data_IF_673276711319
#
_entry.id   IF_673276711319
#
_cell.length_a   1.000
_cell.length_b   1.000
_cell.length_c   1.000
_cell.angle_alpha   90.00
_cell.angle_beta   90.00
_cell.angle_gamma   90.00
#
_symmetry.space_group_name_H-M   'P 1'
#
loop_
_entity.id
_entity.type
_entity.pdbx_description
1 polymer ?
#
# COMPACT_ATOMS: atom_id res chain seq x y z
N UNK A 1 4.83 -9.37 -16.64
CA UNK A 1 4.61 -8.93 -15.25
C UNK A 1 4.50 -9.89 -13.90
N UNK A 2 3.38 -10.51 -14.27
CA UNK A 2 2.62 -11.33 -13.38
C UNK A 2 3.56 -12.79 -12.69
N UNK A 3 4.29 -12.99 -14.57
CA UNK A 3 5.26 -14.23 -14.33
C UNK A 3 7.11 -13.42 -13.70
N UNK A 4 7.12 -12.16 -13.44
CA UNK A 4 8.54 -11.71 -13.66
C UNK A 4 9.32 -12.04 -12.17
N UNK A 5 8.28 -12.70 -11.21
CA UNK A 5 8.91 -12.86 -10.16
C UNK A 5 8.79 -14.75 -9.84
N UNK A 6 8.19 -15.13 -10.32
CA UNK A 6 8.13 -16.87 -10.60
C UNK A 6 8.57 -18.09 -10.43
N UNK A 7 9.50 -17.88 -11.44
CA UNK A 7 11.07 -18.48 -11.13
C UNK A 7 12.38 -18.21 -9.96
N UNK A 8 11.61 -17.07 -9.15
CA UNK A 8 12.79 -16.68 -8.30
C UNK A 8 12.56 -17.78 -6.86
N UNK A 9 13.95 -19.06 -6.62
CA UNK A 9 13.59 -19.61 -5.74
C UNK A 9 13.53 -19.10 -4.16
N UNK A 10 13.06 -19.39 -2.94
CA UNK A 10 13.29 -18.69 -2.20
C UNK A 10 14.81 -19.28 -1.18
N UNK A 11 15.49 -18.32 -1.07
CA UNK A 11 16.69 -19.03 -0.38
C UNK A 11 15.86 -19.92 1.55
N UNK A 12 17.19 -20.50 1.79
CA UNK A 12 17.02 -21.07 3.22
C UNK A 12 16.72 -19.58 4.13
N UNK A 13 15.91 -19.92 4.59
CA UNK A 13 15.53 -18.67 5.85
C UNK A 13 14.69 -17.54 5.45
N UNK A 14 14.40 -17.50 3.99
CA UNK A 14 13.34 -16.69 3.24
C UNK A 14 12.18 -16.68 4.22
N UNK A 15 11.65 -15.36 4.35
CA UNK A 15 10.46 -14.86 5.02
C UNK A 15 9.09 -14.46 4.39
N UNK A 16 8.29 -14.81 4.56
CA UNK A 16 6.65 -13.81 3.79
C UNK A 16 6.54 -12.51 4.43
N UNK A 17 6.41 -11.70 3.28
CA UNK A 17 5.69 -10.74 3.07
C UNK A 17 4.66 -10.81 2.40
N UNK A 18 3.70 -10.09 3.50
CA UNK A 18 2.51 -9.86 3.52
C UNK A 18 1.57 -8.77 2.58
N UNK A 19 2.64 -7.88 2.09
CA UNK A 19 2.71 -6.69 1.55
C UNK A 19 3.14 -6.61 0.29
N UNK A 20 2.41 -7.12 -0.58
CA UNK A 20 2.98 -6.73 -2.03
C UNK A 20 3.38 -5.70 -2.84
N UNK A 21 4.49 -5.75 -4.04
CA UNK A 21 5.05 -4.59 -4.82
C UNK A 21 3.26 -3.62 -4.99
N UNK A 22 2.52 -4.17 -5.70
CA UNK A 22 1.22 -3.45 -6.49
C UNK A 22 1.24 -3.04 -4.98
N UNK A 23 0.53 -3.33 -4.16
CA UNK A 23 -0.30 -3.01 -2.60
C UNK A 23 0.68 -1.12 -2.12
N UNK A 24 1.95 -1.77 -2.15
CA UNK A 24 3.08 -0.98 -1.51
C UNK A 24 3.11 0.49 -2.32
N UNK A 25 2.63 0.14 -4.16
CA UNK A 25 2.47 1.17 -5.36
C UNK A 25 1.73 2.16 -5.04
N UNK A 26 0.05 1.42 -4.46
CA UNK A 26 -0.82 1.73 -4.27
C UNK A 26 -1.15 3.12 -3.18
N UNK A 27 -0.47 2.29 -2.03
CA UNK A 27 -0.01 3.22 -1.54
C UNK A 27 0.56 4.59 -1.41
N UNK A 28 1.79 4.04 -2.00
CA UNK A 28 2.72 5.14 -2.83
C UNK A 28 1.79 6.50 -3.46
N UNK A 29 0.81 6.05 -4.22
CA UNK A 29 0.07 6.79 -5.34
C UNK A 29 -1.22 7.78 -4.54
N UNK A 30 -1.33 7.06 -3.01
CA UNK A 30 -2.49 7.99 -2.42
C UNK A 30 -1.63 9.22 -1.92
N UNK A 31 -0.41 8.64 -1.29
CA UNK A 31 0.51 9.58 -0.66
C UNK A 31 1.01 10.53 -1.63
N UNK A 32 1.27 9.90 -2.70
CA UNK A 32 1.76 11.62 -3.82
C UNK A 32 0.40 12.36 -4.05
N UNK A 33 -0.54 12.38 -4.14
CA UNK A 33 -1.99 12.89 -4.58
C UNK A 33 -2.23 13.69 -3.12
N UNK A 34 -1.90 13.07 -1.90
CA UNK A 34 -2.32 13.89 -0.87
C UNK A 34 -0.81 14.90 -0.26
N UNK A 35 0.33 14.73 -0.99
CA UNK A 35 1.37 15.40 -1.10
C UNK A 35 1.18 16.93 -2.36
N UNK A 36 0.38 16.68 -2.95
CA UNK A 36 0.08 17.11 -4.38
C UNK A 36 -1.32 18.67 -3.84
N UNK A 37 -1.88 17.77 -3.29
CA UNK A 37 -2.82 18.32 -2.40
C UNK A 37 -2.43 19.25 -1.27
N UNK A 38 -1.72 19.07 -0.76
CA UNK A 38 -0.94 19.93 0.20
C UNK A 38 -0.05 20.75 0.01
N UNK A 39 0.50 20.19 -1.02
CA UNK A 39 1.49 21.49 -1.89
C UNK A 39 0.36 23.19 -2.59
N UNK A 40 -0.66 22.55 -2.70
CA UNK A 40 -1.65 23.20 -3.42
C UNK A 40 -1.85 24.33 -2.18
N UNK A 41 -1.99 23.78 -0.59
CA UNK A 41 -2.62 24.70 0.09
C UNK A 41 -1.67 25.35 0.88
N UNK A 42 -0.23 25.06 0.64
CA UNK A 42 1.09 26.06 1.15
C UNK A 42 1.54 27.22 0.37
N UNK A 43 0.49 26.87 -1.07
CA UNK A 43 1.05 28.00 -2.31
C UNK A 43 -0.02 28.94 -1.98
N UNK A 44 -1.10 28.61 -1.24
CA UNK A 44 -2.50 29.61 -1.83
C UNK A 44 -1.77 31.19 -1.06
N UNK A 45 -2.26 32.30 -1.49
CA UNK A 45 -2.29 33.34 -1.48
C UNK A 45 -3.18 34.10 -0.31
N UNK A 46 -4.19 33.51 -0.09
CA UNK A 46 -5.51 33.80 0.42
C UNK A 46 -5.83 33.43 2.54
N UNK A 47 -4.35 32.80 2.75
CA UNK A 47 -4.51 32.17 3.57
C UNK A 47 -3.56 32.93 5.08
N UNK A 48 -3.68 32.62 6.29
CA UNK A 48 -2.90 33.33 7.17
C UNK A 48 -1.86 32.47 7.34
N UNK A 49 -0.91 33.35 7.88
CA UNK A 49 0.37 32.87 7.72
C UNK A 49 1.03 31.52 9.48
N UNK A 50 -0.26 31.43 10.00
CA UNK A 50 -0.29 30.46 10.83
C UNK A 50 -0.92 29.09 10.21
N UNK A 51 -1.72 29.04 9.49
CA UNK A 51 -2.04 28.16 8.19
C UNK A 51 -0.96 27.79 7.69
N UNK A 52 -0.50 28.87 6.69
CA UNK A 52 0.87 28.40 5.88
C UNK A 52 1.73 27.57 6.25
N UNK A 53 2.07 28.26 7.75
CA UNK A 53 3.09 26.97 8.37
C UNK A 53 2.65 25.90 8.88
N UNK A 54 1.57 25.78 9.79
CA UNK A 54 1.21 24.76 9.38
C UNK A 54 0.74 23.69 7.90
N UNK A 55 0.35 24.14 6.99
CA UNK A 55 0.19 23.13 6.09
C UNK A 55 1.94 22.80 5.81
N UNK A 56 2.85 23.93 5.60
CA UNK A 56 3.87 23.27 5.22
C UNK A 56 4.61 21.89 6.42
N UNK A 57 4.45 22.29 7.17
CA UNK A 57 4.58 21.34 8.36
C UNK A 57 4.16 19.57 8.16
N UNK A 58 3.08 19.79 7.26
CA UNK A 58 2.28 18.36 7.23
C UNK A 58 2.98 17.94 6.04
N UNK A 59 3.04 19.33 4.88
CA UNK A 59 3.96 18.70 3.47
C UNK A 59 5.56 17.61 3.77
N UNK A 60 5.90 18.54 4.82
CA UNK A 60 7.40 17.90 4.94
C UNK A 60 6.97 16.88 5.55
N UNK A 61 6.23 16.13 6.65
CA UNK A 61 5.90 14.94 6.66
C UNK A 61 5.58 14.12 5.35
N UNK A 62 4.93 14.85 5.03
CA UNK A 62 4.28 13.82 3.81
C UNK A 62 5.28 13.64 2.81
N UNK A 63 6.28 14.48 2.80
CA UNK A 63 7.59 14.22 2.35
C UNK A 63 8.83 13.14 2.43
N UNK A 64 9.07 13.53 3.84
CA UNK A 64 9.55 12.43 4.94
C UNK A 64 8.87 10.07 4.15
N UNK A 65 7.89 11.10 4.46
CA UNK A 65 6.58 9.53 4.13
C UNK A 65 7.08 8.95 2.31
N UNK A 66 7.30 10.16 1.80
CA UNK A 66 7.33 9.07 0.50
C UNK A 66 9.01 8.84 0.11
N UNK A 67 9.84 9.45 0.58
CA UNK A 67 11.32 9.06 0.84
C UNK A 67 11.18 7.65 1.51
N UNK A 68 10.69 7.62 2.82
CA UNK A 68 10.26 6.20 3.45
C UNK A 68 10.42 5.08 2.65
N UNK A 69 8.88 5.56 2.52
CA UNK A 69 8.08 4.33 1.26
C UNK A 69 8.79 4.03 -0.04
N UNK A 70 9.44 4.79 -0.98
CA UNK A 70 10.46 4.39 -1.89
C UNK A 70 11.24 4.14 -1.37
N UNK A 71 12.28 3.73 -0.40
CA UNK A 71 13.27 2.84 -0.16
C UNK A 71 12.80 1.72 0.17
N UNK A 72 11.17 2.00 0.78
CA UNK A 72 11.12 0.48 2.01
C UNK A 72 10.35 -0.49 0.37
N UNK A 73 9.87 -0.06 -0.51
CA UNK A 73 9.58 -0.41 -2.02
C UNK A 73 10.94 -0.64 -2.85
N UNK A 74 11.79 -0.04 -2.83
CA UNK A 74 12.75 -0.57 -3.80
C UNK A 74 13.48 -1.69 -2.84
N UNK A 75 13.62 -1.76 -1.74
CA UNK A 75 14.02 -2.76 -0.61
C UNK A 75 13.63 -3.87 -1.19
N UNK A 76 12.34 -3.98 -0.68
CA UNK A 76 11.05 -4.92 -0.89
C UNK A 76 11.44 -6.17 -2.40
N UNK A 77 11.23 -4.73 -3.12
CA UNK A 77 11.51 -5.69 -4.70
C UNK A 77 13.08 -6.15 -4.80
N UNK A 78 14.05 -5.47 -4.20
CA UNK A 78 15.44 -6.19 -3.92
C UNK A 78 15.39 -7.76 -3.64
N UNK A 79 14.94 -7.65 -1.96
CA UNK A 79 14.56 -8.75 -1.12
C UNK A 79 14.08 -10.05 -2.20
N UNK A 80 13.17 -9.41 -2.72
CA UNK A 80 11.87 -10.81 -3.26
C UNK A 80 12.71 -11.19 -4.44
N UNK A 81 13.59 -10.22 -5.32
CA UNK A 81 14.68 -10.46 -6.86
C UNK A 81 15.71 -11.57 -5.90
N UNK A 82 16.09 -11.04 -5.02
CA UNK A 82 17.30 -12.47 -4.23
C UNK A 82 16.89 -13.29 -3.62
N UNK A 83 15.65 -13.50 -3.55
CA UNK A 83 14.87 -14.75 -2.86
C UNK A 83 14.95 -14.65 -1.57
N UNK A 84 15.63 -13.53 -0.72
CA UNK A 84 15.15 -13.23 0.52
C UNK A 84 13.97 -12.82 1.29
N UNK A 85 12.82 -13.21 0.33
CA UNK A 85 11.52 -12.68 0.49
C UNK A 85 10.42 -12.94 -0.47
N UNK A 86 9.34 -13.85 0.28
CA UNK A 86 8.61 -14.58 -1.21
C UNK A 86 7.21 -13.92 -0.37
N UNK A 87 6.11 -13.94 -1.78
CA UNK A 87 4.61 -12.86 -1.58
C UNK A 87 3.50 -14.23 -1.60
N UNK A 88 2.95 -14.37 -0.66
CA UNK A 88 1.68 -15.99 -0.95
C UNK A 88 0.61 -14.50 -1.33
N UNK A 89 0.03 -15.10 -2.82
CA UNK A 89 -1.63 -14.47 -3.11
C UNK A 89 -2.36 -15.63 -2.26
N UNK A 90 -3.50 -15.27 -1.58
CA UNK A 90 -4.51 -15.83 -1.27
C UNK A 90 -5.97 -15.79 -1.89
N UNK A 91 -6.31 -16.39 -2.36
CA UNK A 91 -7.78 -16.22 -2.76
C UNK A 91 -8.89 -16.04 -1.71
N UNK A 92 -9.47 -15.03 -2.06
CA UNK A 92 -10.45 -14.37 -1.20
C UNK A 92 -11.30 -15.47 -0.64
N UNK A 93 -11.96 -15.73 0.84
CA UNK A 93 -12.91 -16.90 0.71
C UNK A 93 -14.24 -16.37 1.34
N UNK A 94 -14.57 -15.19 0.78
CA UNK A 94 -16.08 -14.81 0.76
C UNK A 94 -17.41 -15.43 1.39
N UNK A 95 -17.71 -15.80 2.40
CA UNK A 95 -18.50 -16.40 2.26
C UNK A 95 -20.19 -16.20 2.12
N UNK A 96 -20.56 -14.71 2.13
CA UNK A 96 -21.84 -14.07 2.04
C UNK A 96 -21.88 -14.44 0.41
N UNK A 97 -21.36 -14.69 -0.25
CA UNK A 97 -21.70 -14.87 -1.70
C UNK A 97 -22.26 -16.32 -1.95
N UNK A 98 -21.56 -17.37 -1.07
CA UNK A 98 -21.87 -18.43 -1.25
C UNK A 98 -23.70 -18.84 -0.61
N UNK A 99 -24.77 -19.14 -1.08
CA UNK A 99 -25.83 -19.05 -0.80
C UNK A 99 -26.28 -20.40 0.35
N UNK A 100 -25.16 -21.46 0.62
CA UNK A 100 -25.16 -22.40 1.13
C UNK A 100 -24.56 -21.68 2.43
N UNK A 101 -23.62 -21.05 2.33
CA UNK A 101 -23.19 -19.87 3.98
C UNK A 101 -23.29 -18.99 4.22
N UNK A 102 -24.23 -18.23 3.92
CA UNK A 102 -25.11 -17.12 4.49
C UNK A 102 -25.66 -17.11 4.70
N UNK A 103 -26.18 -16.57 6.23
CA UNK A 103 -26.78 -16.92 7.39
C UNK A 103 -28.67 -16.44 6.94
N UNK A 104 -28.18 -14.83 5.93
CA UNK A 104 -29.32 -14.49 5.99
C UNK A 104 -29.93 -15.08 4.47
N UNK A 105 -29.78 -16.20 3.98
CA UNK A 105 -29.91 -16.59 2.82
C UNK A 105 -30.84 -18.43 3.56
N UNK A 106 -29.77 -18.83 4.26
CA UNK A 106 -30.60 -20.17 4.43
C UNK A 106 -31.32 -20.54 6.11
N UNK A 107 -31.50 -19.04 6.58
CA UNK A 107 -32.25 -18.79 7.82
C UNK A 107 -33.90 -18.01 7.12
N UNK A 108 -33.71 -17.70 6.07
CA UNK A 108 -34.52 -17.25 5.49
C UNK A 108 -35.67 -18.56 4.50
N UNK A 109 -35.04 -19.37 4.56
CA UNK A 109 -35.87 -21.01 4.28
C UNK A 109 -36.37 -21.83 5.33
N UNK A 110 -36.05 -21.17 6.89
CA UNK A 110 -37.08 -21.51 7.67
C UNK A 110 -38.85 -21.18 7.84
#
# INVERSE_FOLDING_TARGET
FLDTYKGIKPLPGATINTESPAWAIDRLSILLLKMYHMQQEVNRTNATKEHLAACRQKLDILSEQQKDLSLAIDQLIADIEAGKKYMKVYKQMKMYNDPALNPVLYAAKK
#
